data_IF_914217584917
#
_entry.id   IF_914217584917
#
_cell.length_a   1.000
_cell.length_b   1.000
_cell.length_c   1.000
_cell.angle_alpha   90.00
_cell.angle_beta   90.00
_cell.angle_gamma   90.00
#
_symmetry.space_group_name_H-M   'P 1'
#
loop_
_entity.id
_entity.type
_entity.pdbx_description
1 polymer ?
#
# COMPACT_ATOMS: atom_id res chain seq x y z
N UNK A 1 -28.04 30.79 -30.05
CA UNK A 1 -27.87 31.13 -28.94
C UNK A 1 -28.67 30.66 -28.12
N UNK A 2 -29.50 30.18 -27.38
CA UNK A 2 -28.15 29.00 -26.42
C UNK A 2 -28.37 27.90 -26.60
N UNK A 3 -27.87 26.69 -26.70
CA UNK A 3 -28.25 25.32 -26.25
C UNK A 3 -27.91 24.94 -24.60
N UNK A 4 -28.81 24.94 -24.30
CA UNK A 4 -29.35 24.59 -22.68
C UNK A 4 -27.90 23.25 -22.38
N UNK A 5 -27.15 23.49 -21.66
CA UNK A 5 -26.23 22.55 -20.81
C UNK A 5 -26.86 22.00 -19.90
N UNK A 6 -27.52 20.72 -20.05
CA UNK A 6 -28.35 19.90 -19.23
C UNK A 6 -27.29 19.80 -18.06
N UNK A 7 -27.37 20.54 -17.02
CA UNK A 7 -26.76 20.03 -15.73
C UNK A 7 -26.75 18.58 -15.45
N UNK A 8 -26.06 17.96 -15.45
CA UNK A 8 -25.29 16.44 -15.28
C UNK A 8 -24.84 17.02 -13.54
N UNK A 9 -25.60 16.20 -12.28
CA UNK A 9 -25.21 16.73 -11.68
C UNK A 9 -23.75 15.69 -11.36
N UNK A 10 -22.81 16.29 -10.43
CA UNK A 10 -21.14 15.55 -10.21
C UNK A 10 -21.21 13.86 -10.11
N UNK A 11 -20.71 13.46 -10.42
CA UNK A 11 -20.13 12.15 -10.42
C UNK A 11 -20.44 11.97 -8.86
N UNK A 12 -21.09 11.11 -8.20
CA UNK A 12 -21.16 10.89 -6.46
C UNK A 12 -20.33 9.46 -6.55
N UNK A 13 -19.34 9.41 -5.52
CA UNK A 13 -18.27 8.62 -5.21
C UNK A 13 -18.56 7.92 -3.81
N UNK A 14 -18.50 7.00 -3.25
CA UNK A 14 -18.65 6.52 -1.81
C UNK A 14 -18.35 5.88 -1.15
N UNK A 15 -16.89 6.08 -0.90
CA UNK A 15 -15.89 4.76 -0.20
C UNK A 15 -16.98 4.18 1.64
N UNK A 16 -16.92 3.06 1.67
CA UNK A 16 -17.52 2.41 2.52
C UNK A 16 -16.36 1.38 3.53
N UNK A 17 -15.56 2.16 4.60
CA UNK A 17 -14.97 0.90 5.12
C UNK A 17 -15.20 0.99 6.54
N UNK A 18 -14.49 0.17 7.33
CA UNK A 18 -14.86 -0.09 8.74
C UNK A 18 -13.93 0.37 9.88
N UNK A 19 -12.98 1.03 9.48
CA UNK A 19 -12.04 2.12 10.42
C UNK A 19 -11.62 3.57 10.03
N UNK A 20 -11.29 4.14 10.29
CA UNK A 20 -10.73 5.35 9.98
C UNK A 20 -9.13 5.28 9.61
N UNK A 21 -8.99 5.26 8.22
CA UNK A 21 -7.05 5.24 7.54
C UNK A 21 -7.32 4.27 6.79
N UNK A 22 -8.42 3.43 6.88
CA UNK A 22 -8.96 2.10 5.54
C UNK A 22 -8.97 2.85 4.02
N UNK A 23 -9.79 4.42 4.45
CA UNK A 23 -10.34 4.95 2.66
C UNK A 23 -9.13 5.20 2.26
N UNK A 24 -7.74 5.72 2.80
CA UNK A 24 -6.59 6.29 2.56
C UNK A 24 -5.63 5.06 2.26
N UNK A 25 -5.53 4.00 2.60
CA UNK A 25 -4.66 3.07 2.58
C UNK A 25 -5.40 2.28 1.59
N UNK A 26 -6.49 1.82 1.23
CA UNK A 26 -6.76 1.35 0.03
C UNK A 26 -7.42 1.77 -0.95
N UNK A 27 -7.72 2.91 -0.98
CA UNK A 27 -8.30 3.94 -1.96
C UNK A 27 -7.90 5.66 -2.27
N UNK A 28 -6.99 5.90 -1.33
CA UNK A 28 -7.08 7.49 -1.24
C UNK A 28 -6.00 8.22 -2.26
N UNK A 29 -5.87 7.49 -3.33
CA UNK A 29 -5.02 8.30 -4.11
C UNK A 29 -6.54 8.51 -5.69
N UNK A 30 -7.32 7.02 -5.53
CA UNK A 30 -8.29 7.12 -6.74
C UNK A 30 -9.48 8.14 -5.96
N UNK A 31 -9.48 7.97 -4.56
CA UNK A 31 -10.29 8.96 -3.91
C UNK A 31 -10.21 10.51 -4.03
N UNK A 32 -8.67 10.85 -3.90
CA UNK A 32 -8.40 12.49 -4.29
C UNK A 32 -8.27 12.49 -5.56
N UNK A 33 -8.45 11.49 -6.80
CA UNK A 33 -8.29 11.88 -7.98
C UNK A 33 -10.13 12.53 -8.20
N UNK A 34 -10.83 11.24 -8.04
CA UNK A 34 -12.22 11.78 -8.71
C UNK A 34 -12.61 12.86 -7.78
N UNK A 35 -11.97 13.33 -6.54
CA UNK A 35 -12.26 14.57 -5.96
C UNK A 35 -11.95 16.07 -6.72
N UNK A 36 -10.52 15.73 -7.58
CA UNK A 36 -9.67 16.46 -7.77
C UNK A 36 -10.83 16.85 -9.74
N UNK A 37 -11.42 16.06 -9.86
CA UNK A 37 -12.06 15.80 -11.16
C UNK A 37 -13.61 16.44 -11.08
N UNK A 38 -13.94 16.83 -9.97
CA UNK A 38 -15.06 17.53 -9.66
C UNK A 38 -16.26 16.54 -9.11
N UNK A 39 -16.07 15.38 -8.58
CA UNK A 39 -17.04 14.54 -7.95
C UNK A 39 -17.09 14.94 -7.11
N UNK A 40 -18.40 14.78 -6.45
CA UNK A 40 -18.82 14.27 -4.57
C UNK A 40 -18.18 13.11 -4.04
N UNK A 41 -17.47 13.25 -3.39
CA UNK A 41 -17.13 12.12 -2.89
C UNK A 41 -17.00 12.01 -1.52
N UNK A 42 -17.66 11.01 -1.03
CA UNK A 42 -17.52 10.84 0.55
C UNK A 42 -17.30 9.42 0.78
N UNK A 43 -16.99 9.55 2.49
CA UNK A 43 -16.09 8.45 3.29
C UNK A 43 -16.81 7.72 4.36
N UNK A 44 -17.27 6.60 4.40
CA UNK A 44 -18.09 6.63 5.53
C UNK A 44 -17.27 5.42 6.56
N UNK A 45 -16.41 5.31 7.66
CA UNK A 45 -16.21 4.15 8.72
C UNK A 45 -16.86 3.58 9.30
N UNK A 46 -17.21 2.61 9.25
CA UNK A 46 -18.44 2.12 10.74
C UNK A 46 -17.99 2.01 11.82
N UNK A 47 -16.57 2.00 11.85
CA UNK A 47 -16.31 2.40 13.80
C UNK A 47 -15.62 3.84 13.89
N UNK A 48 -15.14 4.31 14.92
CA UNK A 48 -13.95 5.09 15.44
C UNK A 48 -12.65 4.72 15.41
N UNK A 49 -12.40 3.29 14.96
CA UNK A 49 -11.29 2.99 15.33
C UNK A 49 -10.88 3.07 16.82
N UNK A 50 -11.67 2.48 17.73
CA UNK A 50 -11.19 2.73 18.98
C UNK A 50 -10.34 1.56 20.04
N UNK A 51 -10.14 0.42 18.84
CA UNK A 51 -9.11 -0.70 19.79
C UNK A 51 -8.23 -0.87 19.24
N UNK A 52 -7.66 0.02 17.69
CA UNK A 52 -6.21 0.09 17.43
C UNK A 52 -5.20 0.86 18.25
N UNK A 53 -3.88 0.24 18.33
CA UNK A 53 -2.78 0.75 19.06
C UNK A 53 -2.46 2.22 18.96
N UNK A 54 -2.37 3.11 19.84
CA UNK A 54 -1.47 4.29 19.72
C UNK A 54 -0.28 4.19 19.29
N UNK A 55 0.41 4.99 18.24
CA UNK A 55 1.12 4.70 18.14
C UNK A 55 2.50 6.11 18.60
N UNK A 56 1.93 7.38 18.45
CA UNK A 56 1.84 8.49 19.07
C UNK A 56 1.50 8.60 20.11
N UNK A 57 1.82 8.73 21.51
CA UNK A 57 1.72 8.59 22.60
C UNK A 57 1.23 10.27 23.26
N UNK A 58 1.99 11.12 22.44
CA UNK A 58 1.26 12.21 22.33
C UNK A 58 -0.19 12.86 21.85
N UNK A 59 -0.49 11.73 21.07
CA UNK A 59 -1.85 12.30 20.00
C UNK A 59 -3.07 11.77 20.70
N UNK A 60 -2.69 10.86 21.98
CA UNK A 60 -4.55 10.09 21.99
C UNK A 60 -3.86 9.30 23.44
N UNK A 61 -4.94 9.18 24.18
CA UNK A 61 -5.41 8.26 25.43
C UNK A 61 -6.23 6.87 24.49
N UNK A 62 -6.21 6.05 25.79
CA UNK A 62 -7.48 4.92 25.14
C UNK A 62 -9.02 5.64 25.40
N UNK A 63 -9.07 6.56 26.35
CA UNK A 63 -10.39 7.11 26.25
C UNK A 63 -10.77 8.13 25.69
N UNK A 64 -9.94 8.60 24.37
CA UNK A 64 -10.18 9.95 23.94
C UNK A 64 -9.64 9.56 22.45
N UNK A 65 -9.28 8.04 21.84
CA UNK A 65 -9.01 8.05 20.93
C UNK A 65 -9.66 8.10 19.96
N UNK A 66 -11.23 7.25 20.08
CA UNK A 66 -12.26 7.63 19.30
C UNK A 66 -12.67 8.87 18.90
N UNK A 67 -12.53 9.97 19.55
CA UNK A 67 -12.92 11.11 19.16
C UNK A 67 -11.97 11.72 18.45
N UNK A 68 -10.28 11.50 18.89
CA UNK A 68 -9.18 11.55 18.16
C UNK A 68 -9.25 11.13 16.50
N UNK A 69 -9.59 9.79 16.31
CA UNK A 69 -9.92 9.01 14.99
C UNK A 69 -10.32 9.70 14.29
N UNK A 70 -11.38 10.30 14.27
CA UNK A 70 -12.56 10.92 13.72
C UNK A 70 -12.10 12.04 13.63
N UNK A 71 -11.69 12.87 14.14
CA UNK A 71 -10.70 14.39 13.80
C UNK A 71 -9.59 13.89 12.73
N UNK A 72 -8.69 12.81 12.85
CA UNK A 72 -7.66 12.16 12.11
C UNK A 72 -8.64 12.08 10.65
N UNK A 73 -9.67 11.15 10.50
CA UNK A 73 -10.64 11.00 9.14
C UNK A 73 -10.68 12.13 8.59
N UNK A 74 -11.31 13.09 9.22
CA UNK A 74 -12.06 14.14 8.78
C UNK A 74 -10.58 15.40 8.04
N UNK A 75 -9.71 15.37 8.69
CA UNK A 75 -8.36 15.99 8.43
C UNK A 75 -7.71 15.21 7.00
N UNK A 76 -7.52 13.70 7.18
CA UNK A 76 -7.14 13.02 6.01
C UNK A 76 -8.30 13.55 5.10
N UNK A 77 -9.45 13.50 4.80
CA UNK A 77 -10.24 13.73 4.14
C UNK A 77 -10.41 15.29 3.01
N UNK A 78 -10.14 16.36 4.30
CA UNK A 78 -9.51 17.47 3.59
C UNK A 78 -8.14 17.56 2.58
N UNK A 79 -7.34 16.45 2.99
CA UNK A 79 -5.83 16.35 2.42
C UNK A 79 -6.57 15.69 0.80
N UNK A 80 -7.37 14.81 1.20
CA UNK A 80 -8.11 14.11 -0.41
C UNK A 80 -9.20 14.71 -1.44
N UNK A 81 -9.46 16.16 -0.59
CA UNK A 81 -10.32 16.83 -0.76
C UNK A 81 -11.83 16.27 -1.09
N UNK A 82 -11.92 15.21 -0.17
CA UNK A 82 -13.37 14.62 0.67
C UNK A 82 -14.45 15.57 0.46
N UNK A 83 -15.97 15.43 -0.14
CA UNK A 83 -16.70 16.69 0.58
C UNK A 83 -17.48 16.39 1.66
N UNK A 84 -17.25 15.35 2.06
CA UNK A 84 -17.45 14.56 3.37
C UNK A 84 -17.00 13.17 3.92
N UNK A 85 -16.37 12.84 5.47
CA UNK A 85 -16.38 12.13 6.29
C UNK A 85 -17.12 11.48 7.64
N UNK A 86 -17.70 10.17 7.26
CA UNK A 86 -18.32 10.31 8.56
C UNK A 86 -17.96 9.00 9.29
N UNK A 87 -17.84 8.71 10.63
CA UNK A 87 -17.53 7.98 11.45
C UNK A 87 -19.36 7.13 12.22
N UNK A 88 -19.48 5.87 11.78
CA UNK A 88 -20.18 5.47 12.97
C UNK A 88 -19.89 4.76 13.93
N UNK A 89 -20.83 4.36 14.96
CA UNK A 89 -20.52 4.24 16.54
C UNK A 89 -20.66 2.72 16.45
N UNK A 90 -20.11 1.96 15.97
CA UNK A 90 -19.92 0.30 16.39
C UNK A 90 -18.79 0.18 17.01
N UNK A 91 -18.56 -0.63 17.79
CA UNK A 91 -17.19 -1.09 18.20
C UNK A 91 -16.50 -1.43 17.26
N UNK A 92 -15.05 -1.20 17.56
CA UNK A 92 -13.83 -1.53 16.59
C UNK A 92 -13.27 -3.03 17.00
N UNK A 93 -13.24 -3.91 16.49
CA UNK A 93 -13.10 -5.44 16.66
C UNK A 93 -14.15 -6.30 16.75
N UNK A 94 -15.34 -5.70 16.66
CA UNK A 94 -16.68 -6.23 17.13
C UNK A 94 -17.81 -6.31 15.62
N UNK A 95 -17.39 -5.75 14.82
CA UNK A 95 -18.40 -5.54 13.57
C UNK A 95 -18.33 -7.13 12.86
N UNK A 96 -18.00 -8.27 12.97
CA UNK A 96 -17.90 -9.65 12.71
C UNK A 96 -18.84 -10.49 13.59
N UNK A 97 -19.40 -9.85 14.68
CA UNK A 97 -20.00 -10.45 15.58
C UNK A 97 -21.70 -9.93 15.75
N UNK A 98 -21.47 -8.48 14.95
CA UNK A 98 -22.88 -7.90 14.47
C UNK A 98 -23.76 -8.91 13.13
N UNK A 99 -24.77 -8.56 13.23
CA UNK A 99 -25.62 -9.43 12.58
C UNK A 99 -25.86 -9.16 11.24
N UNK A 100 -25.16 -10.09 9.62
CA UNK A 100 -24.55 -9.34 8.72
C UNK A 100 -25.82 -8.35 8.59
N UNK A 101 -27.47 -8.64 8.43
CA UNK A 101 -28.52 -8.23 8.35
C UNK A 101 -28.42 -6.31 8.51
N UNK A 102 -28.16 -6.43 10.24
CA UNK A 102 -28.03 -5.23 10.40
C UNK A 102 -26.95 -4.34 9.83
N UNK A 103 -25.67 -4.55 9.25
CA UNK A 103 -24.61 -3.83 8.53
C UNK A 103 -25.20 -3.65 7.23
N UNK A 104 -26.14 -4.49 6.57
CA UNK A 104 -25.94 -4.48 5.18
C UNK A 104 -27.23 -3.24 5.03
N UNK A 105 -28.44 -2.98 6.47
CA UNK A 105 -29.67 -2.54 6.22
C UNK A 105 -28.59 -0.93 6.39
N UNK A 106 -27.83 -0.80 7.31
CA UNK A 106 -27.47 0.32 7.21
C UNK A 106 -26.20 1.19 5.80
N UNK A 107 -25.96 -0.12 5.42
CA UNK A 107 -25.08 0.24 4.38
C UNK A 107 -26.10 0.41 3.16
N UNK A 108 -27.82 -0.32 2.81
CA UNK A 108 -28.36 0.79 2.24
C UNK A 108 -29.05 1.82 2.70
N UNK A 109 -29.12 2.03 3.54
CA UNK A 109 -29.52 3.43 4.15
C UNK A 109 -28.40 4.93 3.86
N UNK A 110 -27.10 4.00 3.59
CA UNK A 110 -26.23 5.34 3.31
C UNK A 110 -26.47 5.33 1.48
N UNK A 111 -26.69 4.08 0.79
CA UNK A 111 -26.82 4.24 -0.77
C UNK A 111 -27.81 5.14 -0.73
N UNK A 112 -29.09 5.04 -0.10
CA UNK A 112 -30.48 5.82 -0.49
C UNK A 112 -30.36 7.32 0.07
N UNK A 113 -29.74 7.51 1.16
CA UNK A 113 -29.07 9.19 1.68
C UNK A 113 -28.18 9.69 -0.09
N UNK A 114 -27.10 9.17 0.10
CA UNK A 114 -25.87 9.45 -0.57
C UNK A 114 -26.31 9.09 -2.51
N UNK A 115 -27.31 8.32 -2.99
CA UNK A 115 -27.58 8.19 -3.92
C UNK A 115 -25.82 7.96 -4.86
N UNK A 116 -25.09 7.20 -4.83
CA UNK A 116 -23.63 7.01 -5.34
C UNK A 116 -24.14 6.23 -6.40
N UNK A 117 -23.10 6.82 -7.09
CA UNK A 117 -22.57 6.36 -8.84
C UNK A 117 -21.79 5.24 -8.64
N UNK A 118 -21.20 5.26 -7.67
CA UNK A 118 -19.79 4.58 -7.23
C UNK A 118 -19.66 3.87 -6.26
N UNK A 119 -19.74 2.71 -5.59
CA UNK A 119 -19.38 2.72 -3.94
C UNK A 119 -17.98 1.81 -4.63
N UNK A 120 -16.97 2.02 -3.50
CA UNK A 120 -15.76 1.39 -3.09
C UNK A 120 -15.72 0.73 -1.69
N UNK A 121 -15.32 -0.68 -1.74
CA UNK A 121 -15.28 -1.40 -0.22
C UNK A 121 -14.10 -2.61 -0.09
N UNK A 122 -14.14 -3.43 0.98
CA UNK A 122 -13.82 -4.30 0.37
C UNK A 122 -13.88 -5.39 -0.39
N UNK A 123 -12.82 -6.51 -0.74
CA UNK A 123 -13.17 -7.65 -1.09
C UNK A 123 -13.65 -8.46 0.06
N UNK A 124 -14.06 -9.81 -0.55
CA UNK A 124 -14.50 -10.89 0.44
C UNK A 124 -13.22 -11.58 1.20
N UNK A 125 -11.70 -11.40 1.23
CA UNK A 125 -10.86 -11.39 1.93
C UNK A 125 -10.64 -10.01 2.89
N UNK A 126 -11.34 -8.84 2.64
CA UNK A 126 -11.40 -8.39 3.65
C UNK A 126 -9.96 -7.27 3.48
N UNK A 127 -9.44 -7.13 2.24
CA UNK A 127 -8.44 -6.55 1.81
C UNK A 127 -6.78 -7.26 3.09
N UNK A 128 -7.16 -6.86 4.21
CA UNK A 128 -6.07 -7.57 5.04
C UNK A 128 -6.76 -8.90 5.84
N UNK A 129 -7.67 -9.19 5.81
CA UNK A 129 -8.10 -10.29 5.91
C UNK A 129 -8.73 -10.25 7.60
N UNK A 130 -8.86 -8.74 7.93
CA UNK A 130 -9.65 -8.53 9.57
C UNK A 130 -11.05 -8.87 9.59
N UNK A 131 -11.20 -9.23 10.19
CA UNK A 131 -13.01 -9.70 10.45
C UNK A 131 -13.84 -8.70 10.34
N UNK A 132 -13.12 -7.63 10.56
CA UNK A 132 -14.72 -6.27 10.46
C UNK A 132 -14.62 -6.04 9.08
N UNK A 133 -13.18 -5.56 8.12
CA UNK A 133 -13.58 -5.65 6.85
C UNK A 133 -13.74 -6.52 6.03
N UNK A 134 -13.85 -7.82 6.09
CA UNK A 134 -14.83 -8.94 5.94
C UNK A 134 -16.28 -8.34 6.52
N UNK A 135 -16.96 -8.25 7.37
CA UNK A 135 -18.26 -8.18 7.61
C UNK A 135 -18.83 -6.91 6.97
N UNK A 136 -18.12 -5.75 6.83
CA UNK A 136 -18.23 -4.52 5.86
C UNK A 136 -18.21 -4.98 4.46
N UNK A 137 -17.05 -5.17 4.20
CA UNK A 137 -17.37 -6.02 2.37
C UNK A 137 -18.49 -6.69 2.37
N UNK A 138 -18.85 -7.70 2.71
CA UNK A 138 -19.75 -8.46 2.60
C UNK A 138 -21.35 -7.68 2.77
N UNK A 139 -21.66 -6.67 3.74
CA UNK A 139 -22.79 -6.41 4.09
C UNK A 139 -22.72 -4.94 3.00
N UNK A 140 -22.04 -4.11 2.48
CA UNK A 140 -22.01 -2.94 1.40
C UNK A 140 -21.99 -4.18 0.19
N UNK A 141 -21.58 -5.45 -0.21
CA UNK A 141 -21.73 -6.03 -1.15
C UNK A 141 -23.36 -6.30 -1.71
N UNK A 142 -23.74 -6.80 -0.67
CA UNK A 142 -25.15 -6.95 -0.45
C UNK A 142 -26.47 -5.90 -0.45
N UNK A 143 -26.08 -5.07 0.29
CA UNK A 143 -26.43 -3.08 -0.34
C UNK A 143 -26.51 -3.25 -1.57
N UNK A 144 -25.53 -3.10 -2.31
CA UNK A 144 -25.34 -2.65 -3.36
C UNK A 144 -25.89 -3.50 -4.56
N UNK A 145 -26.24 -4.69 -4.40
CA UNK A 145 -26.70 -5.88 -5.11
C UNK A 145 -28.38 -5.94 -5.02
N UNK A 146 -28.98 -5.59 -3.65
CA UNK A 146 -30.05 -5.31 -3.59
C UNK A 146 -30.70 -4.10 -3.54
N UNK A 147 -30.11 -3.05 -3.96
CA UNK A 147 -30.48 -1.80 -4.34
C UNK A 147 -30.57 -1.87 -5.81
N UNK A 148 -31.96 -0.73 -5.47
CA UNK A 148 -33.32 -0.75 -6.72
C UNK A 148 -32.43 0.42 -8.28
N UNK A 149 -31.92 1.24 -8.00
CA UNK A 149 -30.74 1.74 -8.74
C UNK A 149 -29.27 1.01 -8.63
N UNK A 150 -29.01 1.05 -10.51
CA UNK A 150 -27.69 0.85 -10.63
C UNK A 150 -26.57 1.51 -10.10
N UNK A 151 -25.79 0.93 -9.21
CA UNK A 151 -24.68 1.07 -8.80
C UNK A 151 -23.57 0.56 -9.13
N UNK A 152 -22.28 1.09 -9.54
CA UNK A 152 -21.08 0.53 -9.30
C UNK A 152 -20.16 0.01 -8.29
N UNK A 153 -20.13 -1.14 -8.12
CA UNK A 153 -19.69 -1.67 -7.14
C UNK A 153 -18.14 -2.09 -6.97
N UNK A 154 -17.18 -1.58 -6.45
CA UNK A 154 -15.83 -1.83 -6.67
C UNK A 154 -14.89 -2.15 -5.69
N UNK A 155 -14.39 -3.35 -5.64
CA UNK A 155 -13.70 -4.19 -4.34
C UNK A 155 -12.25 -3.50 -4.57
N UNK A 156 -11.69 -3.36 -3.65
CA UNK A 156 -10.36 -2.92 -3.41
C UNK A 156 -9.65 -3.97 -3.16
N UNK A 157 -8.82 -3.93 -4.48
CA UNK A 157 -7.41 -4.76 -3.94
C UNK A 157 -6.41 -4.70 -3.90
N UNK A 158 -5.59 -5.62 -3.41
CA UNK A 158 -4.29 -5.53 -2.94
C UNK A 158 -3.49 -6.44 -3.74
N UNK A 159 -3.07 -6.03 -4.96
CA UNK A 159 -2.40 -7.64 -5.81
C UNK A 159 -0.89 -7.99 -4.59
N UNK A 160 -1.05 -9.56 -4.20
CA UNK A 160 0.54 -9.71 -4.21
C UNK A 160 1.50 -9.70 -5.09
N UNK A 161 2.39 -8.43 -4.38
CA UNK A 161 3.44 -8.17 -5.25
C UNK A 161 4.29 -9.59 -4.98
N UNK A 162 4.75 -9.50 -6.16
CA UNK A 162 6.64 -10.87 -5.70
C UNK A 162 7.61 -9.68 -5.68
N UNK A 163 7.15 -8.41 -5.87
CA UNK A 163 8.41 -7.59 -6.14
C UNK A 163 8.02 -7.06 -4.81
N UNK A 164 9.92 -7.08 -4.08
CA UNK A 164 10.79 -6.99 -3.06
C UNK A 164 10.52 -5.04 -2.70
N UNK A 165 10.43 -4.89 -1.72
CA UNK A 165 10.79 -3.78 -1.42
C UNK A 165 12.22 -3.53 -1.13
N UNK A 166 13.00 -4.36 -1.29
CA UNK A 166 14.73 -4.03 -1.12
C UNK A 166 14.62 -3.68 -2.66
N UNK A 167 14.19 -4.41 -3.31
CA UNK A 167 14.92 -4.14 -5.04
C UNK A 167 14.51 -3.40 -5.57
N UNK A 168 13.01 -2.90 -5.27
CA UNK A 168 12.69 -1.10 -5.45
C UNK A 168 13.85 0.00 -5.35
N UNK A 169 13.83 -0.14 -3.49
CA UNK A 169 14.95 0.53 -2.97
C UNK A 169 16.22 0.29 -4.00
N UNK A 170 16.76 -0.79 -4.67
CA UNK A 170 17.82 -1.02 -4.86
C UNK A 170 18.24 -0.33 -5.97
N UNK A 171 17.10 -0.27 -6.86
CA UNK A 171 17.32 0.25 -8.24
C UNK A 171 17.19 1.52 -7.93
N UNK A 172 16.56 2.14 -7.12
CA UNK A 172 16.04 3.86 -6.66
C UNK A 172 17.62 4.17 -6.02
N UNK A 173 17.87 3.72 -5.41
CA UNK A 173 19.51 4.07 -4.62
C UNK A 173 21.07 3.78 -5.83
N UNK A 174 21.00 3.00 -6.81
CA UNK A 174 21.82 3.06 -7.81
C UNK A 174 21.93 3.87 -8.91
N UNK A 175 20.48 3.95 -9.26
CA UNK A 175 20.27 5.70 -10.06
C UNK A 175 20.67 7.31 -9.21
N UNK A 176 20.79 6.92 -7.82
CA UNK A 176 21.62 8.60 -7.10
C UNK A 176 22.31 9.12 -8.10
N UNK A 177 22.49 10.46 -7.97
CA UNK A 177 24.02 10.39 -8.61
C UNK A 177 24.84 10.97 -7.36
N UNK A 178 24.34 10.81 -6.32
CA UNK A 178 25.32 10.69 -4.97
C UNK A 178 25.00 9.69 -4.16
N UNK A 179 25.82 9.36 -3.25
CA UNK A 179 25.37 8.47 -2.58
C UNK A 179 24.10 9.17 -1.78
N UNK A 180 23.39 7.91 -1.30
CA UNK A 180 21.92 8.21 -0.08
C UNK A 180 22.92 8.00 1.26
N UNK A 181 22.25 9.46 2.08
CA UNK A 181 21.95 8.79 3.83
C UNK A 181 21.01 9.74 4.03
N UNK A 182 20.82 8.03 4.82
CA UNK A 182 18.72 8.54 5.33
C UNK A 182 18.69 9.58 6.47
N UNK A 183 18.01 9.70 6.96
CA UNK A 183 18.08 10.45 8.17
C UNK A 183 17.24 9.84 9.64
N UNK A 184 17.22 9.87 11.00
CA UNK A 184 16.33 9.37 11.44
C UNK A 184 14.70 8.97 10.84
N UNK A 185 14.48 10.22 10.77
CA UNK A 185 13.38 10.05 9.99
C UNK A 185 12.82 9.14 9.02
N UNK A 186 13.59 9.10 7.89
CA UNK A 186 13.70 8.11 7.30
C UNK A 186 13.55 6.55 7.36
N UNK A 187 14.33 6.54 8.43
CA UNK A 187 14.95 4.92 9.28
C UNK A 187 13.37 4.42 9.99
N UNK A 188 12.41 5.25 10.79
CA UNK A 188 11.32 5.61 11.48
C UNK A 188 10.56 5.19 10.21
N UNK A 189 10.55 5.72 9.18
CA UNK A 189 8.87 5.71 8.43
C UNK A 189 9.89 4.35 7.35
N UNK A 190 10.35 4.10 7.18
CA UNK A 190 11.04 2.55 6.34
C UNK A 190 10.82 1.49 7.47
N UNK A 191 11.20 1.55 8.89
CA UNK A 191 10.13 0.75 9.74
C UNK A 191 8.96 0.18 9.98
N UNK A 192 8.37 1.86 9.60
CA UNK A 192 6.95 1.48 9.81
C UNK A 192 6.25 0.73 8.45
N UNK A 193 6.67 1.36 7.32
CA UNK A 193 6.42 1.10 5.79
C UNK A 193 7.10 -0.90 5.64
N UNK A 194 7.90 -1.06 6.05
CA UNK A 194 8.53 -2.39 5.90
C UNK A 194 7.51 -3.42 6.91
N UNK A 195 7.23 -2.85 8.04
CA UNK A 195 6.11 -3.56 8.54
C UNK A 195 4.59 -3.85 8.15
N UNK A 196 4.13 -2.79 8.02
CA UNK A 196 2.92 -2.69 7.16
C UNK A 196 2.86 -3.15 5.73
N UNK A 197 3.64 -2.75 5.00
CA UNK A 197 3.76 -3.33 3.68
C UNK A 197 3.96 -4.84 3.75
N UNK A 198 4.67 -5.61 4.22
CA UNK A 198 4.87 -6.91 4.77
C UNK A 198 3.63 -7.42 5.27
N UNK A 199 3.23 -6.72 5.89
CA UNK A 199 1.58 -7.18 6.62
C UNK A 199 0.52 -7.37 5.32
N UNK A 200 0.58 -6.30 4.75
CA UNK A 200 -0.52 -5.99 3.87
C UNK A 200 0.25 -6.70 2.26
N UNK A 201 1.09 -7.38 2.49
CA UNK A 201 1.06 -7.81 1.53
C UNK A 201 1.59 -7.08 0.05
N UNK A 202 2.06 -6.01 0.23
CA UNK A 202 2.64 -5.27 -0.77
C UNK A 202 4.49 -5.44 -1.23
N UNK A 203 4.91 -5.78 -0.17
CA UNK A 203 6.38 -6.06 -0.36
C UNK A 203 6.28 -7.90 0.34
N UNK A 204 7.18 -8.50 -0.65
CA UNK A 204 7.48 -9.77 0.07
C UNK A 204 8.74 -9.93 1.14
N UNK A 205 9.10 -9.03 0.75
CA UNK A 205 10.50 -9.04 1.80
C UNK A 205 10.14 -9.11 3.21
N UNK A 206 11.13 -10.46 4.13
CA UNK A 206 11.83 -10.43 5.41
C UNK A 206 12.27 -8.72 5.43
N UNK A 207 12.03 -7.90 6.08
CA UNK A 207 12.88 -7.66 7.03
C UNK A 207 13.58 -7.12 8.49
N UNK A 208 14.35 -7.66 8.19
CA UNK A 208 14.64 -8.11 10.10
C UNK A 208 15.92 -7.09 10.27
N UNK A 209 16.17 -7.27 11.90
CA UNK A 209 16.98 -6.54 12.42
C UNK A 209 18.35 -7.41 12.71
N UNK A 210 19.33 -7.30 12.30
CA UNK A 210 20.71 -7.91 12.44
C UNK A 210 21.45 -7.01 12.97
N UNK A 211 22.15 -7.86 13.97
CA UNK A 211 23.55 -7.53 14.69
C UNK A 211 24.79 -7.90 14.05
N UNK A 212 26.15 -7.51 14.02
CA UNK A 212 27.40 -7.99 13.28
C UNK A 212 28.17 -7.38 14.29
N UNK A 213 28.96 -8.47 14.77
CA UNK A 213 30.27 -8.20 15.90
C UNK A 213 31.65 -7.67 15.06
N UNK A 214 32.29 -6.68 15.37
CA UNK A 214 33.45 -6.34 14.74
C UNK A 214 34.32 -7.29 14.18
N UNK A 215 34.80 -7.31 12.92
CA UNK A 215 36.11 -8.21 12.56
C UNK A 215 34.88 -9.27 11.58
N UNK A 216 33.50 -8.86 11.42
CA UNK A 216 32.56 -10.15 10.85
C UNK A 216 32.28 -9.79 9.23
N UNK A 217 31.87 -10.62 8.66
CA UNK A 217 31.54 -10.23 6.74
C UNK A 217 29.95 -10.19 7.45
N UNK A 218 29.89 -8.86 6.78
CA UNK A 218 28.15 -8.89 6.30
C UNK A 218 28.07 -9.39 4.86
N UNK A 219 29.13 -9.33 4.00
CA UNK A 219 28.78 -9.74 2.72
C UNK A 219 30.08 -10.42 2.14
N UNK A 220 30.43 -11.69 1.29
CA UNK A 220 31.66 -11.92 0.87
C UNK A 220 31.53 -11.95 -0.11
N UNK A 221 33.04 -11.39 -1.39
CA UNK A 221 32.16 -11.31 -2.71
C UNK A 221 32.58 -12.71 -3.44
N UNK A 222 31.90 -12.53 -4.72
CA UNK A 222 31.43 -13.87 -5.52
C UNK A 222 30.09 -14.47 -4.84
N UNK A 223 29.76 -14.25 -3.51
CA UNK A 223 28.00 -14.49 -3.13
C UNK A 223 26.98 -14.26 -4.61
N UNK A 224 26.21 -15.11 -3.99
CA UNK A 224 24.46 -15.06 -4.40
C UNK A 224 24.35 -13.59 -4.02
N UNK A 225 23.86 -12.81 -4.92
CA UNK A 225 23.39 -11.26 -3.86
C UNK A 225 21.57 -11.95 -3.55
N UNK A 226 21.47 -12.08 -2.30
CA UNK A 226 20.33 -12.74 -1.73
C UNK A 226 19.59 -11.40 -0.75
N UNK A 227 20.53 -10.21 -0.40
CA UNK A 227 19.98 -9.57 0.80
C UNK A 227 20.76 -7.82 0.19
N UNK A 228 19.94 -7.13 0.93
CA UNK A 228 20.73 -5.79 0.58
C UNK A 228 20.89 -4.93 2.50
N UNK A 229 21.48 -4.07 3.03
CA UNK A 229 21.53 -3.65 4.20
C UNK A 229 21.35 -2.04 4.11
N UNK A 230 20.72 -1.55 5.34
CA UNK A 230 20.40 -0.30 5.90
C UNK A 230 21.14 0.28 6.76
N UNK A 231 22.50 0.30 7.22
CA UNK A 231 23.25 0.79 8.33
C UNK A 231 22.30 1.31 9.42
N UNK A 232 22.27 0.84 10.69
CA UNK A 232 21.53 1.38 11.81
C UNK A 232 22.54 2.60 12.73
N UNK A 233 24.37 1.32 12.92
CA UNK A 233 24.72 2.13 13.47
C UNK A 233 26.60 0.84 13.08
N UNK A 234 27.30 1.77 13.50
CA UNK A 234 28.71 0.85 13.34
C UNK A 234 29.22 1.46 12.20
N UNK A 235 30.48 1.12 11.45
CA UNK A 235 31.15 1.47 10.48
C UNK A 235 31.34 0.05 9.69
N UNK A 236 31.33 0.22 8.04
CA UNK A 236 31.76 -0.87 7.32
C UNK A 236 33.41 -0.88 6.15
N UNK A 237 33.55 -1.89 6.00
CA UNK A 237 35.03 -1.42 5.34
C UNK A 237 33.99 -2.50 4.02
N UNK A 238 34.15 -1.67 2.74
CA UNK A 238 33.85 -2.49 1.20
C UNK A 238 35.30 -2.50 1.07
N UNK A 239 35.73 -4.35 0.88
CA UNK A 239 36.87 -4.55 0.26
C UNK A 239 36.76 -5.28 -1.32
N UNK A 240 37.71 -5.50 -1.77
CA UNK A 240 38.18 -6.05 -3.18
C UNK A 240 39.10 -7.17 -3.05
N UNK A 241 38.65 -8.00 -3.32
CA UNK A 241 39.79 -9.24 -4.02
C UNK A 241 40.14 -9.34 -5.26
N UNK A 242 41.53 -8.57 -5.71
CA UNK A 242 41.67 -9.38 -7.38
C UNK A 242 42.30 -10.17 -7.42
N UNK A 243 42.44 -10.52 -8.52
CA UNK A 243 43.09 -11.49 -9.23
C UNK A 243 44.19 -12.19 -8.59
N UNK A 244 45.32 -11.16 -7.75
CA UNK A 244 46.38 -11.57 -7.35
C UNK A 244 46.08 -11.88 -6.08
N UNK A 245 44.89 -12.51 -5.81
CA UNK A 245 44.54 -12.88 -3.78
C UNK A 245 44.86 -11.81 -2.98
N UNK A 246 44.91 -10.15 -3.46
CA UNK A 246 45.11 -9.09 -2.85
C UNK A 246 43.99 -8.55 -2.14
N UNK A 247 43.35 -8.32 -1.00
CA UNK A 247 42.36 -7.98 -0.68
C UNK A 247 42.85 -6.55 -0.08
N UNK A 248 41.87 -5.10 -1.02
CA UNK A 248 42.18 -3.63 -1.24
C UNK A 248 40.78 -3.28 -0.48
N UNK A 249 40.82 -2.63 0.70
CA UNK A 249 40.18 -1.44 0.95
C UNK A 249 40.02 -0.49 -0.44
N UNK A 250 38.49 -0.26 -1.04
CA UNK A 250 37.64 0.38 -1.62
C UNK A 250 36.98 1.49 -1.35
N UNK A 251 35.99 1.29 -0.64
CA UNK A 251 34.99 2.20 0.35
C UNK A 251 34.36 2.01 1.70
N UNK A 252 34.21 3.03 2.49
CA UNK A 252 34.00 2.85 3.65
C UNK A 252 32.27 3.20 3.78
N UNK A 253 31.10 2.75 4.58
CA UNK A 253 29.97 3.51 4.57
C UNK A 253 29.79 2.73 6.14
N UNK A 254 28.45 3.76 6.80
CA UNK A 254 28.32 3.78 7.59
C UNK A 254 26.94 4.05 7.93
N UNK A 255 26.51 5.08 9.39
CA UNK A 255 24.81 4.67 9.51
C UNK A 255 24.49 6.04 8.38
N UNK A 256 23.02 5.27 8.09
CA UNK A 256 22.13 6.06 7.26
C UNK A 256 22.63 5.55 5.58
N UNK A 257 23.19 4.95 5.73
CA UNK A 257 23.65 4.23 4.22
C UNK A 257 23.66 3.04 3.56
N UNK A 258 23.24 2.86 2.74
CA UNK A 258 22.47 1.19 2.01
C UNK A 258 24.01 0.51 1.59
N UNK A 259 23.86 -0.84 1.68
CA UNK A 259 25.26 -1.61 1.05
C UNK A 259 24.47 -2.90 0.40
N UNK A 260 25.02 -3.41 -0.38
CA UNK A 260 24.65 -4.54 -1.28
C UNK A 260 23.41 -4.04 -2.08
N UNK A 261 23.11 -2.87 -2.43
CA UNK A 261 22.22 -2.48 -3.34
C UNK A 261 22.49 -2.64 -5.05
N UNK A 262 24.10 -2.90 -5.43
CA UNK A 262 24.54 -2.83 -6.96
C UNK A 262 24.26 -4.13 -7.34
N UNK A 263 24.47 -5.15 -6.40
CA UNK A 263 24.44 -6.39 -6.66
C UNK A 263 22.75 -7.06 -7.01
N UNK A 264 21.71 -6.67 -6.45
CA UNK A 264 20.56 -6.80 -5.99
C UNK A 264 20.23 -6.24 -7.35
N UNK A 265 20.30 -4.86 -7.68
CA UNK A 265 19.42 -4.01 -8.78
C UNK A 265 20.18 -4.90 -10.18
N UNK A 266 21.51 -5.25 -10.47
CA UNK A 266 21.71 -5.39 -11.42
C UNK A 266 21.87 -7.33 -11.55
N UNK A 267 21.61 -7.92 -10.62
CA UNK A 267 21.24 -9.23 -10.54
C UNK A 267 22.69 -9.99 -10.71
N UNK A 268 23.79 -9.52 -10.28
CA UNK A 268 25.00 -9.70 -10.72
C UNK A 268 25.42 -10.24 -9.60
N UNK A 269 26.89 -11.48 -9.28
CA UNK A 269 27.43 -11.77 -7.66
C UNK A 269 27.79 -10.41 -6.87
N UNK A 270 28.31 -10.84 -5.75
CA UNK A 270 28.64 -9.43 -4.74
C UNK A 270 30.26 -9.45 -5.77
N UNK A 271 30.55 -7.93 -5.48
CA UNK A 271 31.11 -7.43 -6.41
C UNK A 271 32.96 -6.81 -4.79
N UNK A 272 32.42 -6.89 -4.21
CA UNK A 272 33.47 -6.91 -2.64
C UNK A 272 32.64 -7.61 -1.81
N UNK A 273 33.86 -7.85 -0.94
CA UNK A 273 33.59 -7.73 0.77
C UNK A 273 32.57 -6.78 1.49
N UNK A 274 31.89 -6.86 2.09
CA UNK A 274 31.46 -5.87 3.55
C UNK A 274 32.01 -6.17 4.53
N UNK A 275 32.67 -5.30 5.84
CA UNK A 275 33.53 -6.16 6.68
C UNK A 275 33.08 -5.07 8.05
N UNK A 276 32.19 -5.63 8.95
CA UNK A 276 32.49 -4.73 10.18
C UNK A 276 33.54 -4.26 10.77
N UNK A 277 33.81 -2.92 10.82
CA UNK A 277 35.10 -2.73 11.54
C UNK A 277 34.76 -2.41 12.78
N UNK A 278 33.66 -1.68 13.35
CA UNK A 278 32.89 -1.86 14.76
C UNK A 278 31.74 -2.50 14.83
N UNK A 279 31.07 -2.93 15.87
CA UNK A 279 29.95 -3.45 15.98
C UNK A 279 28.54 -2.89 15.69
N UNK A 280 28.42 -3.46 14.29
CA UNK A 280 26.96 -3.02 13.43
C UNK A 280 25.78 -3.18 13.74
N UNK A 281 24.98 -2.48 13.66
CA UNK A 281 23.67 -2.98 13.43
C UNK A 281 22.50 -2.66 12.25
N UNK A 282 22.38 -3.56 11.58
CA UNK A 282 21.66 -2.97 9.96
C UNK A 282 19.91 -3.37 9.88
N UNK A 283 18.68 -2.68 9.55
CA UNK A 283 17.83 -3.51 8.85
C UNK A 283 18.12 -4.02 7.45
N UNK A 284 17.91 -5.65 7.81
CA UNK A 284 18.52 -6.49 6.71
C UNK A 284 16.83 -6.71 5.76
N UNK A 285 16.88 -6.34 4.53
CA UNK A 285 16.28 -6.82 3.56
C UNK A 285 16.46 -7.79 2.97
N UNK A 286 15.80 -9.31 2.66
CA UNK A 286 16.26 -10.68 2.32
C UNK A 286 15.09 -10.65 1.25
N UNK A 287 15.41 -11.18 0.33
CA UNK A 287 14.40 -11.69 -1.02
C UNK A 287 13.43 -13.39 -0.06
N UNK A 288 12.22 -12.79 0.32
CA UNK A 288 11.97 -14.02 0.74
C UNK A 288 12.12 -15.53 0.01
N UNK A 289 12.47 -16.31 0.17
CA UNK A 289 12.27 -17.57 0.29
C UNK A 289 10.70 -18.02 0.21
N UNK A 290 10.13 -18.87 -0.88
CA UNK A 290 8.70 -19.09 -0.80
C UNK A 290 8.53 -19.09 0.29
N UNK A 291 7.15 -18.87 0.93
CA UNK A 291 6.24 -18.93 1.65
C UNK A 291 5.66 -20.45 1.55
N UNK A 292 5.75 -21.44 2.38
CA UNK A 292 5.10 -22.53 2.36
C UNK A 292 3.37 -22.13 2.49
N UNK A 293 3.04 -22.61 1.63
CA UNK A 293 1.41 -22.29 1.68
C UNK A 293 1.17 -23.48 2.42
N UNK A 294 0.77 -22.73 3.82
CA UNK A 294 0.06 -23.82 4.35
C UNK A 294 -1.45 -24.43 3.44
N UNK A 295 -0.83 -25.68 2.96
CA UNK A 295 -1.52 -26.31 2.11
C UNK A 295 -3.11 -25.77 1.88
N UNK A 296 -3.79 -25.28 1.62
CA UNK A 296 -5.07 -24.88 1.55
C UNK A 296 -5.58 -23.68 0.52
N UNK A 297 -4.21 -22.86 0.15
CA UNK A 297 -4.17 -21.55 -0.87
C UNK A 297 -4.08 -22.05 -2.14
N UNK A 298 -5.37 -21.76 -2.62
CA UNK A 298 -5.33 -22.35 -4.36
C UNK A 298 -4.22 -21.69 -4.94
N UNK A 299 -3.85 -21.82 -6.02
CA UNK A 299 -2.73 -21.43 -7.19
C UNK A 299 -3.21 -20.18 -7.47
N UNK A 300 -3.55 -19.41 -7.07
CA UNK A 300 -4.25 -17.68 -7.44
C UNK A 300 -3.32 -17.58 -9.08
N UNK A 301 -4.47 -17.48 -10.38
CA UNK A 301 -3.74 -17.30 -11.83
C UNK A 301 -3.25 -15.51 -11.32
N UNK A 302 -2.26 -15.58 -11.81
CA UNK A 302 -1.35 -14.16 -12.18
C UNK A 302 -1.25 -13.26 -13.37
N UNK A 303 -1.66 -12.57 -13.80
CA UNK A 303 -1.15 -11.68 -15.19
C UNK A 303 -0.30 -10.42 -15.09
N UNK A 304 0.85 -10.27 -15.59
CA UNK A 304 1.82 -9.69 -15.47
C UNK A 304 1.10 -7.72 -15.89
N UNK A 305 1.01 -6.50 -15.53
CA UNK A 305 0.81 -5.56 -15.64
C UNK A 305 1.98 -4.56 -16.36
N UNK A 306 2.07 -3.61 -17.28
CA UNK A 306 2.49 -2.75 -17.61
C UNK A 306 3.96 -2.35 -16.79
N UNK A 307 3.22 -2.02 -15.34
CA UNK A 307 4.42 -1.62 -14.26
C UNK A 307 5.79 -2.64 -13.84
N UNK A 308 5.25 -3.76 -14.33
CA UNK A 308 6.39 -5.35 -13.81
C UNK A 308 5.72 -5.95 -12.81
N UNK A 309 4.41 -5.83 -12.32
CA UNK A 309 3.61 -6.10 -11.12
C UNK A 309 2.87 -7.24 -11.73
N UNK A 310 2.82 -8.09 -10.93
CA UNK A 310 1.84 -9.46 -11.03
C UNK A 310 0.86 -9.06 -10.02
N UNK A 311 -0.27 -9.13 -10.99
CA UNK A 311 -1.59 -9.26 -10.32
C UNK A 311 -2.54 -10.52 -10.61
N UNK A 312 -3.56 -10.67 -9.81
CA UNK A 312 -4.34 -11.74 -9.22
C UNK A 312 -5.46 -11.87 -10.72
N UNK A 313 -5.48 -12.47 -11.56
CA UNK A 313 -6.21 -12.17 -12.81
C UNK A 313 -7.97 -12.19 -12.56
N UNK A 314 -8.37 -11.76 -11.30
CA UNK A 314 -9.37 -11.38 -10.89
C UNK A 314 -9.66 -9.61 -10.86
N UNK A 315 -8.52 -9.52 -10.48
CA UNK A 315 -8.05 -7.78 -10.97
C UNK A 315 -8.70 -7.16 -12.11
N UNK A 316 -9.51 -6.17 -11.96
CA UNK A 316 -9.93 -5.86 -13.66
C UNK A 316 -9.69 -4.78 -13.75
N UNK A 317 -9.55 -3.60 -12.55
CA UNK A 317 -9.60 -2.07 -13.10
C UNK A 317 -8.43 -1.51 -12.03
N UNK A 318 -7.36 -0.83 -12.64
CA UNK A 318 -6.11 -0.39 -12.19
C UNK A 318 -6.22 1.37 -12.61
N UNK A 319 -6.21 2.37 -11.25
CA UNK A 319 -5.90 3.55 -11.35
C UNK A 319 -4.81 3.99 -11.08
N UNK A 320 -4.04 4.97 -12.37
CA UNK A 320 -2.90 5.33 -12.13
C UNK A 320 -3.25 6.98 -11.12
N UNK A 321 -2.72 6.54 -10.20
CA UNK A 321 -2.78 7.62 -9.13
C UNK A 321 -1.64 8.74 -8.66
N UNK A 322 -0.62 8.52 -9.71
CA UNK A 322 0.63 8.87 -9.60
C UNK A 322 0.98 9.90 -9.23
N UNK A 323 -0.24 11.34 -10.23
CA UNK A 323 0.10 12.63 -9.37
C UNK A 323 -0.90 12.61 -8.24
N UNK A 324 -1.33 12.13 -7.09
CA UNK A 324 -2.44 11.57 -6.27
C UNK A 324 -1.56 11.26 -5.12
N UNK A 325 -0.27 10.52 -5.47
CA UNK A 325 0.46 10.05 -4.49
C UNK A 325 0.63 10.91 -2.84
N UNK A 326 1.00 12.46 -3.42
CA UNK A 326 1.34 13.42 -2.78
C UNK A 326 -0.17 13.64 -1.49
N UNK A 327 -1.48 13.62 -1.84
CA UNK A 327 -2.34 13.44 -1.16
C UNK A 327 -2.49 12.90 -0.26
N UNK A 328 -2.33 11.50 -1.00
CA UNK A 328 -2.01 10.00 0.17
C UNK A 328 -1.41 10.10 1.13
N UNK A 329 -0.14 10.38 1.18
CA UNK A 329 0.92 10.55 1.83
C UNK A 329 0.57 11.52 2.70
N UNK A 330 0.19 13.02 2.47
CA UNK A 330 -0.61 13.95 3.45
C UNK A 330 -1.68 13.31 4.56
N UNK A 331 -2.51 12.62 3.64
CA UNK A 331 -4.08 11.73 4.26
C UNK A 331 -3.69 10.57 5.21
N UNK A 332 -2.43 9.89 4.99
CA UNK A 332 -2.03 8.88 5.79
C UNK A 332 -1.24 10.15 7.11
N UNK A 333 -0.27 10.86 6.70
CA UNK A 333 0.56 11.99 8.08
C UNK A 333 -0.93 12.47 9.00
N UNK A 334 -2.21 12.66 8.19
CA UNK A 334 -3.55 13.36 9.18
C UNK A 334 -3.83 12.15 10.33
N UNK A 335 -3.57 10.94 10.10
CA UNK A 335 -4.01 9.77 10.93
C UNK A 335 -2.73 9.54 11.96
N UNK A 336 -2.39 10.44 12.42
CA UNK A 336 -0.93 11.06 13.42
C UNK A 336 -1.22 9.50 14.70
N UNK A 337 -1.98 9.16 15.30
CA UNK A 337 -2.25 7.92 16.62
C UNK A 337 -2.01 7.19 15.60
N UNK A 338 -1.94 6.58 14.37
CA UNK A 338 -1.55 5.31 13.82
C UNK A 338 -0.46 5.62 12.77
N UNK A 339 -0.03 6.83 11.85
CA UNK A 339 1.20 6.63 11.17
C UNK A 339 1.62 8.01 12.03
N UNK A 340 3.02 7.88 12.72
CA UNK A 340 3.41 8.96 13.37
C UNK A 340 4.72 9.36 12.36
N UNK A 341 4.40 9.47 10.64
CA UNK A 341 5.16 9.96 9.64
C UNK A 341 4.59 11.32 9.31
N UNK A 342 5.55 12.23 8.97
CA UNK A 342 5.60 13.44 7.92
C UNK A 342 6.15 13.17 6.65
N UNK A 343 5.15 13.95 5.72
CA UNK A 343 5.03 13.49 4.23
C UNK A 343 6.74 13.95 3.60
N UNK A 344 7.89 14.17 4.29
CA UNK A 344 8.99 14.47 3.80
C UNK A 344 10.19 13.51 4.05
N UNK A 345 9.28 12.45 5.06
CA UNK A 345 10.29 11.20 5.57
C UNK A 345 10.64 10.22 4.14
N UNK A 346 10.11 10.71 3.08
CA UNK A 346 10.02 9.53 1.85
C UNK A 346 10.70 9.90 0.78
N UNK A 347 11.37 9.70 0.22
CA UNK A 347 11.66 10.50 -1.43
C UNK A 347 10.42 10.22 -2.56
N UNK A 348 9.86 11.43 -2.70
CA UNK A 348 8.86 11.75 -3.45
C UNK A 348 9.27 10.15 -4.61
N UNK A 349 10.01 9.97 -5.40
CA UNK A 349 10.17 9.17 -6.59
C UNK A 349 9.70 7.74 -6.36
N UNK A 350 10.25 6.75 -5.07
CA UNK A 350 9.91 5.78 -4.26
C UNK A 350 8.41 6.13 -3.91
N UNK A 351 7.75 6.65 -3.13
CA UNK A 351 6.49 7.10 -2.77
C UNK A 351 5.88 6.81 -3.92
N UNK A 352 5.85 7.39 -5.02
CA UNK A 352 4.95 6.80 -6.45
C UNK A 352 5.30 5.94 -7.20
N UNK A 353 6.40 5.35 -7.42
CA UNK A 353 6.81 4.09 -7.28
C UNK A 353 5.70 2.85 -6.33
N UNK A 354 5.50 3.08 -4.96
CA UNK A 354 5.11 2.39 -4.17
C UNK A 354 3.77 1.98 -4.20
N UNK A 355 3.12 3.54 -4.53
CA UNK A 355 2.10 3.97 -4.15
C UNK A 355 1.15 4.82 -5.35
N UNK A 356 1.71 4.52 -6.55
CA UNK A 356 1.13 5.41 -8.20
C UNK A 356 0.02 4.47 -8.41
N UNK A 357 -0.42 3.11 -7.84
CA UNK A 357 -1.12 2.38 -8.58
C UNK A 357 -1.84 1.93 -7.51
N UNK A 358 -3.71 1.68 -8.13
CA UNK A 358 -4.38 1.84 -6.88
C UNK A 358 -5.40 0.16 -7.85
N UNK A 359 -5.68 -0.65 -7.05
CA UNK A 359 -6.28 -2.19 -7.83
C UNK A 359 -7.64 -2.25 -7.53
N UNK A 360 -8.58 -2.56 -8.34
CA UNK A 360 -9.65 -2.92 -7.90
C UNK A 360 -10.57 -4.18 -9.04
N UNK A 361 -11.65 -4.79 -8.35
CA UNK A 361 -12.05 -5.87 -8.82
C UNK A 361 -13.46 -5.41 -8.79
N UNK A 362 -13.79 -5.16 -10.22
CA UNK A 362 -15.61 -4.82 -10.55
C UNK A 362 -16.28 -5.52 -9.99
N UNK A 363 -17.33 -5.39 -9.22
CA UNK A 363 -18.24 -6.45 -8.76
C UNK A 363 -19.93 -5.97 -9.72
N UNK A 364 -19.90 -4.38 -9.53
CA UNK A 364 -21.25 -4.47 -10.28
C UNK A 364 -20.97 -3.31 -11.24
N UNK A 365 -21.11 -3.36 -12.75
CA UNK A 365 -22.47 -4.34 -13.03
C UNK A 365 -21.92 -5.84 -12.98
N UNK A 366 -22.54 -6.98 -13.05
CA UNK A 366 -21.73 -8.05 -13.33
C UNK A 366 -21.40 -8.22 -14.90
N UNK A 367 -20.08 -9.03 -15.22
CA UNK A 367 -19.64 -9.14 -16.05
C UNK A 367 -20.47 -9.78 -16.82
N UNK A 368 -20.77 -9.60 -17.98
CA UNK A 368 -21.98 -10.76 -19.20
C UNK A 368 -21.04 -11.87 -19.16
N UNK A 369 -21.75 -12.74 -19.27
CA UNK A 369 -21.38 -13.98 -19.94
C UNK A 369 -20.76 -14.18 -20.77
N UNK A 370 -19.71 -15.11 -21.47
CA UNK A 370 -18.91 -15.25 -22.57
C UNK A 370 -19.80 -15.95 -23.23
N UNK A 371 -20.48 -16.02 -24.50
CA UNK A 371 -21.72 -17.26 -24.73
C UNK A 371 -21.26 -18.15 -25.92
N UNK A 372 -19.70 -17.21 -26.36
CA UNK A 372 -19.15 -18.10 -27.39
C UNK A 372 -17.27 -18.52 -26.77
N UNK A 373 -16.76 -19.67 -26.86
CA UNK A 373 -15.52 -19.93 -27.02
C UNK A 373 -14.41 -19.49 -27.40
N UNK A 374 -14.52 -18.58 -29.01
CA UNK A 374 -13.62 -17.85 -29.54
C UNK A 374 -13.50 -16.66 -29.80
N UNK A 375 -13.27 -16.09 -28.67
CA UNK A 375 -14.19 -14.29 -28.57
C UNK A 375 -13.03 -13.70 -29.86
N UNK A 376 -13.68 -12.78 -30.94
CA UNK A 376 -13.32 -12.02 -31.75
C UNK A 376 -13.53 -10.51 -31.55
N UNK A 377 -13.86 -10.35 -29.89
CA UNK A 377 -14.55 -9.01 -29.56
C UNK A 377 -12.84 -8.38 -28.83
N UNK A 378 -11.39 -8.73 -28.69
CA UNK A 378 -10.52 -8.75 -28.50
C UNK A 378 -9.43 -7.30 -29.24
N UNK A 379 -10.40 -6.79 -30.41
CA UNK A 379 -9.71 -5.48 -30.82
C UNK A 379 -9.70 -3.87 -31.26
N UNK A 380 -10.76 -3.52 -29.88
CA UNK A 380 -11.01 -2.12 -29.86
C UNK A 380 -11.16 -1.43 -28.27
N UNK A 381 -10.31 -0.83 -28.49
CA UNK A 381 -9.93 -0.54 -26.89
C UNK A 381 -8.93 -0.91 -26.01
N UNK A 382 -7.17 -1.10 -26.52
CA UNK A 382 -6.05 -1.05 -25.80
C UNK A 382 -5.72 0.40 -26.22
N UNK A 383 -6.69 1.45 -24.91
CA UNK A 383 -6.09 2.53 -24.61
C UNK A 383 -4.76 2.20 -23.56
N UNK A 384 -3.76 2.58 -24.15
CA UNK A 384 -2.11 2.20 -23.63
C UNK A 384 -2.37 3.03 -22.67
N UNK A 385 -2.08 2.41 -21.99
CA UNK A 385 -1.44 3.06 -20.13
C UNK A 385 0.09 3.31 -20.70
N UNK A 386 0.33 4.61 -20.55
CA UNK A 386 1.79 4.98 -20.97
C UNK A 386 2.75 4.37 -20.65
N UNK A 387 3.90 4.05 -21.13
CA UNK A 387 5.45 3.79 -20.44
C UNK A 387 5.88 4.82 -19.67
#
# INVERSE_FOLDING_TARGET
MAHDDSTTRPLRVLGIFAHPDDETICAGGTLAKYASDGADVRVVSFTKGGGGQIRDASTATRATLTAVREKELAAAGAELGLAETQCLDFVDGDLGAVAASVLADIASALLDEFAPDVVITFGPDGFSGHSDHIAVGAAVTTACTEHESAVRLFHCYLPRSRMLLGYRLAEWVVELATRFKGSDDFVRALWVFSRETSALGYAGDLVNVEWFPSGSYLVEQGEAATSMYFLLSGKVEVRREGDDGQVRVVDHSGPGEFIGEVSIATGRPRNAHVVAVDDVTSLTFVAAESVPSDGRARPVETRALPSGDRVDARVDTCIDVSLFVGHKIRATAAHRSQYPIDPGMFPDAILREMFGVEYFVRVLPERALDTSLTDDRAREDSVTCRR
#
